data_IF_401007898688
#
_entry.id   IF_401007898688
#
_cell.length_a   1.000
_cell.length_b   1.000
_cell.length_c   1.000
_cell.angle_alpha   90.00
_cell.angle_beta   90.00
_cell.angle_gamma   90.00
#
_symmetry.space_group_name_H-M   'P 1'
#
loop_
_entity.id
_entity.type
_entity.pdbx_description
1 polymer ?
#
# COMPACT_ATOMS: atom_id res chain seq x y z
N UNK A 1 2.66 -3.85 -20.59
CA UNK A 1 3.02 -2.90 -19.52
C UNK A 1 3.88 -3.81 -18.61
N UNK A 2 4.76 -4.16 -18.31
CA UNK A 2 5.53 -4.93 -17.30
C UNK A 2 4.86 -5.22 -16.13
N UNK A 3 4.67 -4.28 -14.92
CA UNK A 3 3.82 -4.18 -14.06
C UNK A 3 2.74 -5.05 -14.15
N UNK A 4 1.93 -5.54 -15.09
CA UNK A 4 0.78 -6.54 -14.55
C UNK A 4 0.82 -7.57 -14.39
N UNK A 5 2.16 -8.12 -14.50
CA UNK A 5 2.56 -9.53 -13.94
C UNK A 5 2.16 -9.75 -12.51
N UNK A 6 3.43 -8.81 -11.60
CA UNK A 6 3.40 -8.47 -10.42
C UNK A 6 2.14 -8.06 -9.50
N UNK A 7 1.18 -7.48 -10.22
CA UNK A 7 0.07 -7.32 -9.79
C UNK A 7 -1.29 -8.33 -10.07
N UNK A 8 -1.14 -8.85 -10.58
CA UNK A 8 -1.80 -10.28 -10.86
C UNK A 8 -1.42 -11.75 -9.96
N UNK A 9 -0.15 -11.71 -9.85
CA UNK A 9 0.58 -12.34 -8.84
C UNK A 9 -0.21 -11.99 -6.99
N UNK A 10 -0.27 -10.89 -7.00
CA UNK A 10 0.15 -10.31 -5.77
C UNK A 10 -2.26 -10.32 -5.38
N UNK A 11 -2.28 -10.36 -6.37
CA UNK A 11 -4.11 -10.12 -6.43
C UNK A 11 -3.83 -11.99 -6.36
N UNK A 12 -4.01 -12.82 -7.00
CA UNK A 12 -3.83 -14.46 -6.32
C UNK A 12 -3.52 -14.95 -5.21
N UNK A 13 -2.48 -14.12 -4.93
CA UNK A 13 -1.79 -14.54 -3.36
C UNK A 13 -3.18 -14.20 -2.46
N UNK A 14 -3.41 -13.08 -2.32
CA UNK A 14 -4.41 -12.09 -1.76
C UNK A 14 -6.06 -13.30 -1.68
N UNK A 15 -6.60 -13.10 -2.88
CA UNK A 15 -7.75 -13.99 -3.12
C UNK A 15 -7.57 -15.55 -2.62
N UNK A 16 -6.27 -15.93 -1.83
CA UNK A 16 -6.10 -17.24 -1.01
C UNK A 16 -6.65 -17.01 -0.03
N UNK A 17 -6.01 -16.16 0.54
CA UNK A 17 -5.97 -15.87 1.78
C UNK A 17 -7.48 -15.68 2.68
N UNK A 18 -8.20 -14.52 1.87
CA UNK A 18 -9.51 -14.48 2.14
C UNK A 18 -10.82 -15.32 1.68
N UNK A 19 -11.35 -15.27 2.73
CA UNK A 19 -12.95 -16.31 2.41
C UNK A 19 -13.70 -15.76 1.78
N UNK A 20 -13.78 -14.38 0.79
CA UNK A 20 -14.99 -13.91 0.26
C UNK A 20 -14.51 -13.18 -1.40
N UNK A 21 -15.39 -12.81 -2.24
CA UNK A 21 -14.97 -12.91 -3.56
C UNK A 21 -13.55 -11.58 -3.23
N UNK A 22 -13.18 -11.00 -4.39
CA UNK A 22 -12.20 -10.53 -4.38
C UNK A 22 -11.93 -10.04 -5.61
N UNK A 23 -12.13 -8.76 -6.02
CA UNK A 23 -12.09 -8.11 -7.53
C UNK A 23 -10.88 -7.22 -7.50
N UNK A 24 -10.58 -6.99 -8.70
CA UNK A 24 -9.24 -6.23 -9.11
C UNK A 24 -9.72 -5.27 -10.51
N UNK A 25 -8.57 -4.27 -10.02
CA UNK A 25 -9.49 -2.97 -10.82
C UNK A 25 -8.33 -2.41 -11.06
N UNK A 26 -7.57 -1.91 -12.24
CA UNK A 26 -6.49 -1.34 -13.23
C UNK A 26 -7.06 0.43 -13.51
N UNK A 27 -7.03 0.68 -12.77
CA UNK A 27 -7.84 2.36 -12.93
C UNK A 27 -6.66 3.17 -14.19
N UNK A 28 -5.29 3.21 -13.31
CA UNK A 28 -4.45 3.77 -14.47
C UNK A 28 -4.13 3.24 -16.55
N UNK A 29 -4.97 1.99 -16.33
CA UNK A 29 -5.00 1.45 -17.48
C UNK A 29 -6.11 1.95 -18.24
N UNK A 30 -7.20 1.30 -17.74
CA UNK A 30 -8.63 1.18 -18.13
C UNK A 30 -9.62 1.91 -17.42
N UNK A 31 -9.45 3.03 -17.21
CA UNK A 31 -10.32 3.68 -16.25
C UNK A 31 -10.97 3.16 -15.32
N UNK A 32 -11.56 4.21 -13.97
CA UNK A 32 -11.71 3.92 -12.78
C UNK A 32 -13.53 3.28 -12.79
N UNK A 33 -14.21 2.75 -14.00
CA UNK A 33 -15.48 2.91 -13.78
C UNK A 33 -15.93 1.41 -13.70
N UNK A 34 -15.32 0.39 -14.12
CA UNK A 34 -15.30 -0.37 -13.31
C UNK A 34 -15.42 -1.06 -12.12
N UNK A 35 -14.37 -0.41 -11.44
CA UNK A 35 -14.55 -0.03 -9.96
C UNK A 35 -15.41 0.60 -9.39
N UNK A 36 -16.15 1.79 -9.70
CA UNK A 36 -17.41 2.23 -9.52
C UNK A 36 -18.80 1.56 -9.37
N UNK A 37 -18.40 0.57 -10.55
CA UNK A 37 -19.65 -0.27 -10.73
C UNK A 37 -20.07 -1.64 -9.51
N UNK A 38 -18.64 -1.97 -9.39
CA UNK A 38 -18.50 -3.11 -8.42
C UNK A 38 -17.94 -2.84 -6.45
N UNK A 39 -17.77 -1.50 -6.69
CA UNK A 39 -18.01 -0.85 -5.13
C UNK A 39 -18.72 -0.60 -4.30
N UNK A 40 -19.45 -0.79 -3.93
CA UNK A 40 -20.56 -1.08 -2.97
C UNK A 40 -20.50 -0.71 -1.12
N UNK A 41 -20.17 0.24 -0.92
CA UNK A 41 -19.87 0.38 0.48
C UNK A 41 -20.68 -0.78 1.61
N UNK A 42 -21.59 -1.04 1.56
CA UNK A 42 -22.58 -1.93 2.33
C UNK A 42 -22.25 -3.51 1.79
N UNK A 43 -21.58 -4.04 1.18
CA UNK A 43 -20.83 -5.27 1.03
C UNK A 43 -19.54 -5.14 1.17
N UNK A 44 -18.30 -4.15 0.46
CA UNK A 44 -17.55 -4.16 0.49
C UNK A 44 -16.15 -4.53 2.00
N UNK A 45 -15.64 -5.26 1.73
CA UNK A 45 -15.17 -5.77 3.37
C UNK A 45 -13.79 -5.33 3.57
N UNK A 46 -13.11 -4.50 2.64
CA UNK A 46 -11.79 -3.64 2.72
C UNK A 46 -11.11 -3.80 1.31
N UNK A 47 -10.51 -2.69 1.15
CA UNK A 47 -9.65 -2.24 -0.22
C UNK A 47 -7.92 -2.19 -0.20
N UNK A 48 -7.77 -3.02 -0.90
CA UNK A 48 -6.08 -2.31 -1.14
C UNK A 48 -5.87 -1.77 -1.93
N UNK A 49 -5.26 -0.74 -1.81
CA UNK A 49 -4.75 0.73 -3.20
C UNK A 49 -3.08 0.01 -3.22
N UNK A 50 -2.78 -0.25 -4.49
CA UNK A 50 -1.56 -1.02 -4.53
C UNK A 50 -0.48 -0.23 -5.27
N UNK A 51 0.81 -0.13 -5.50
CA UNK A 51 1.77 0.63 -6.07
C UNK A 51 1.60 0.83 -7.74
N UNK A 52 1.89 2.01 -8.28
CA UNK A 52 1.57 2.98 -9.27
C UNK A 52 3.40 3.03 -9.68
N UNK A 53 3.25 3.43 -11.08
CA UNK A 53 4.19 4.28 -11.50
C UNK A 53 4.00 5.42 -11.76
N UNK A 54 2.93 6.00 -11.42
CA UNK A 54 2.71 7.39 -11.59
C UNK A 54 2.88 8.06 -10.22
N UNK A 55 3.00 9.43 -10.15
CA UNK A 55 3.03 10.15 -8.84
C UNK A 55 1.59 10.80 -8.20
N UNK A 56 1.65 10.45 -6.87
CA UNK A 56 0.46 11.02 -6.45
C UNK A 56 0.15 12.40 -6.42
N UNK A 57 1.28 13.07 -7.50
CA UNK A 57 1.22 14.61 -7.75
C UNK A 57 1.00 14.90 -9.03
N UNK A 58 0.62 14.02 -9.93
CA UNK A 58 0.24 14.27 -11.21
C UNK A 58 -0.58 14.80 -12.22
N UNK A 59 -2.38 14.52 -10.98
CA UNK A 59 -3.48 14.88 -11.24
C UNK A 59 -3.89 14.02 -12.09
N UNK A 60 -3.99 12.89 -12.10
CA UNK A 60 -4.87 11.97 -13.20
C UNK A 60 -6.14 11.71 -12.83
N UNK A 61 -6.87 11.75 -13.58
CA UNK A 61 -8.88 11.74 -13.93
C UNK A 61 -8.99 10.54 -13.08
N UNK A 62 -8.02 9.31 -13.61
CA UNK A 62 -8.61 7.83 -12.99
C UNK A 62 -8.32 8.19 -11.13
N UNK A 63 -7.49 9.28 -10.52
CA UNK A 63 -6.99 8.90 -9.55
C UNK A 63 -8.16 9.80 -8.28
N UNK A 64 -8.65 11.35 -9.16
CA UNK A 64 -9.82 11.70 -8.49
C UNK A 64 -10.97 10.78 -7.95
N UNK A 65 -11.27 9.46 -8.76
CA UNK A 65 -12.25 8.81 -8.56
C UNK A 65 -11.69 7.64 -7.56
N UNK A 66 -10.44 7.04 -7.19
CA UNK A 66 -9.96 6.13 -6.56
C UNK A 66 -10.24 7.17 -4.90
N UNK A 67 -9.66 8.94 -5.14
CA UNK A 67 -10.38 9.67 -4.09
C UNK A 67 -11.71 9.76 -3.78
N UNK A 68 -12.57 9.50 -4.46
CA UNK A 68 -13.78 8.88 -3.93
C UNK A 68 -14.32 8.24 -3.14
N UNK A 69 -13.39 6.84 -3.62
CA UNK A 69 -14.01 5.66 -2.92
C UNK A 69 -13.21 5.93 -1.58
N UNK A 70 -11.98 6.21 -1.91
CA UNK A 70 -10.78 6.01 -0.21
C UNK A 70 -12.08 7.17 1.05
N UNK A 71 -12.57 8.23 0.29
CA UNK A 71 -13.40 9.24 1.17
C UNK A 71 -14.28 8.14 1.66
N UNK A 72 -15.44 8.00 0.90
CA UNK A 72 -16.49 7.25 1.47
C UNK A 72 -16.03 5.60 1.76
N UNK A 73 -15.58 5.18 1.66
CA UNK A 73 -14.83 3.81 2.30
C UNK A 73 -14.59 4.27 4.11
N UNK A 74 -13.40 5.49 3.69
CA UNK A 74 -13.14 6.32 5.22
C UNK A 74 -14.13 6.43 5.92
N UNK A 75 -15.54 6.87 5.59
CA UNK A 75 -16.78 7.78 6.25
C UNK A 75 -17.32 6.30 6.80
N UNK A 76 -17.74 5.27 6.02
CA UNK A 76 -18.11 4.51 6.48
C UNK A 76 -17.41 2.98 7.43
N UNK A 77 -16.22 3.85 7.67
CA UNK A 77 -15.07 2.71 8.72
C UNK A 77 -14.78 1.58 7.80
N UNK A 78 -14.77 1.40 6.11
CA UNK A 78 -14.50 0.10 5.54
C UNK A 78 -13.03 -0.11 5.18
N UNK A 79 -12.02 -0.75 6.04
CA UNK A 79 -10.74 -1.37 6.36
C UNK A 79 -10.08 -0.61 4.33
N UNK A 80 -9.27 0.01 4.98
CA UNK A 80 -8.24 0.27 3.84
C UNK A 80 -6.81 0.27 3.98
N UNK A 81 -6.43 -0.42 3.12
CA UNK A 81 -4.99 -0.32 3.22
C UNK A 81 -4.38 0.27 1.95
N UNK A 82 -3.29 0.94 2.18
CA UNK A 82 -2.14 1.35 0.67
C UNK A 82 -0.83 1.25 1.00
N UNK A 83 -0.21 1.01 -0.11
CA UNK A 83 0.86 0.28 -0.83
C UNK A 83 1.77 1.17 -1.47
N UNK A 84 2.90 1.45 -1.04
CA UNK A 84 3.58 2.18 -1.89
C UNK A 84 2.50 3.52 -2.55
N UNK A 85 2.27 3.59 -4.04
CA UNK A 85 1.57 4.71 -4.48
C UNK A 85 -0.19 4.91 -3.55
N UNK A 86 -0.52 4.11 -2.82
CA UNK A 86 -1.17 3.69 -1.91
C UNK A 86 -1.28 4.18 -0.90
N UNK A 87 -0.03 4.22 -0.15
CA UNK A 87 0.39 4.68 1.19
C UNK A 87 0.53 6.56 0.87
N UNK A 88 0.89 6.26 -0.42
CA UNK A 88 1.48 8.21 -1.13
C UNK A 88 -0.31 8.79 -0.81
N UNK A 89 -1.28 8.33 -1.45
CA UNK A 89 -2.04 8.71 -2.03
C UNK A 89 -3.13 8.88 -0.68
N UNK A 90 -3.27 7.98 -0.04
CA UNK A 90 -4.23 8.02 1.77
C UNK A 90 -3.41 8.96 2.56
N UNK A 91 -1.77 9.11 2.54
CA UNK A 91 -1.05 10.43 2.81
C UNK A 91 -1.69 12.06 2.29
N UNK A 92 -1.76 12.30 1.21
CA UNK A 92 -1.99 13.33 0.36
C UNK A 92 -3.58 13.38 1.02
N UNK A 93 -4.51 12.68 0.68
CA UNK A 93 -6.37 12.48 0.75
C UNK A 93 -6.26 12.96 1.75
N UNK A 94 -5.56 12.59 3.06
CA UNK A 94 -6.01 13.16 5.07
C UNK A 94 -5.35 14.38 4.66
N UNK A 95 -4.49 15.02 4.05
CA UNK A 95 -3.49 16.48 4.25
C UNK A 95 -2.65 16.33 4.85
N UNK A 96 -1.82 15.32 4.67
CA UNK A 96 -0.30 14.97 4.73
C UNK A 96 0.55 15.03 3.39
N UNK A 97 1.32 15.28 3.69
CA UNK A 97 2.71 16.06 2.53
C UNK A 97 3.51 14.89 1.76
N UNK A 98 3.12 14.87 0.57
CA UNK A 98 4.03 13.73 -0.60
C UNK A 98 5.12 14.65 -1.79
N UNK A 99 6.64 14.15 -1.16
CA UNK A 99 7.45 15.44 -2.05
C UNK A 99 8.25 13.74 -2.31
N UNK A 100 9.46 14.30 -4.04
CA UNK A 100 10.15 13.76 -3.82
C UNK A 100 11.50 13.52 -2.85
N UNK A 101 11.70 12.31 -2.87
CA UNK A 101 12.98 12.06 -2.17
C UNK A 101 14.09 11.87 -3.20
N UNK A 102 15.18 12.02 -2.83
CA UNK A 102 16.47 11.30 -2.92
C UNK A 102 17.09 12.35 -4.63
N UNK A 103 15.99 13.62 -4.09
CA UNK A 103 16.35 14.28 -5.61
C UNK A 103 15.40 14.00 -6.79
N UNK A 104 14.20 12.98 -6.72
CA UNK A 104 13.42 12.44 -7.49
C UNK A 104 14.02 11.28 -8.45
N UNK A 105 15.13 10.72 -7.36
CA UNK A 105 16.11 9.14 -8.12
C UNK A 105 15.39 8.09 -7.29
N UNK A 106 14.80 7.31 -8.33
CA UNK A 106 13.98 6.42 -7.77
C UNK A 106 15.36 5.24 -7.37
N UNK A 107 14.88 4.93 -5.89
CA UNK A 107 15.70 3.84 -5.17
C UNK A 107 14.65 2.22 -4.98
N UNK A 108 15.24 1.37 -5.17
CA UNK A 108 14.61 0.18 -5.24
C UNK A 108 15.60 -0.69 -4.38
N UNK A 109 15.12 -1.93 -3.75
CA UNK A 109 15.47 -3.10 -3.10
C UNK A 109 15.19 -3.66 -1.70
N UNK A 110 15.66 -3.89 -0.67
CA UNK A 110 15.07 -3.93 0.52
C UNK A 110 16.22 -3.33 1.68
N UNK A 111 14.91 -3.15 2.53
CA UNK A 111 15.60 -2.46 3.95
C UNK A 111 15.03 -3.01 5.33
N UNK A 112 15.79 -2.63 5.99
CA UNK A 112 15.20 -2.70 7.27
C UNK A 112 14.35 -1.73 7.71
N UNK A 113 12.99 -2.35 8.28
CA UNK A 113 11.79 -1.44 8.57
C UNK A 113 11.87 -1.36 10.05
N UNK A 114 11.56 -0.34 11.12
CA UNK A 114 10.82 -0.42 12.14
C UNK A 114 9.91 -0.05 12.80
N UNK A 115 8.90 -1.17 12.82
CA UNK A 115 7.18 -1.07 13.17
C UNK A 115 7.45 -0.87 14.77
N UNK A 116 6.42 0.50 14.86
CA UNK A 116 6.14 0.36 16.40
C UNK A 116 4.53 -0.36 16.34
N UNK A 117 4.29 -0.47 17.76
CA UNK A 117 2.99 -1.57 18.41
C UNK A 117 1.75 -0.94 17.53
N UNK A 118 0.67 -2.17 16.82
CA UNK A 118 -0.33 -2.02 16.07
C UNK A 118 -1.18 -2.88 16.60
N UNK A 119 -2.48 -2.69 16.54
CA UNK A 119 -3.67 -3.14 16.46
C UNK A 119 -4.04 -4.64 14.93
N UNK A 120 -3.29 -3.92 14.06
CA UNK A 120 -3.27 -5.47 12.95
C UNK A 120 -1.51 -6.56 13.05
N UNK A 121 -0.71 -5.66 13.87
CA UNK A 121 0.53 -6.77 13.56
C UNK A 121 1.11 -7.00 15.76
N UNK A 122 0.63 -6.72 16.40
CA UNK A 122 0.78 -6.44 17.84
C UNK A 122 1.94 -6.31 18.31
N UNK A 123 2.30 -6.32 18.80
CA UNK A 123 4.15 -6.02 19.29
C UNK A 123 5.07 -5.11 18.17
N UNK A 124 5.99 -4.20 19.02
CA UNK A 124 7.30 -3.73 18.05
C UNK A 124 7.74 -4.68 17.45
N UNK A 125 8.68 -4.51 16.05
CA UNK A 125 9.02 -5.34 15.52
C UNK A 125 9.63 -5.01 14.00
N UNK A 126 10.98 -5.45 13.72
CA UNK A 126 11.89 -5.29 12.06
C UNK A 126 11.87 -6.31 11.83
N UNK A 127 12.00 -5.99 10.52
CA UNK A 127 12.29 -6.90 9.38
C UNK A 127 12.50 -5.72 8.27
N UNK A 128 12.95 -7.00 7.69
CA UNK A 128 13.21 -6.54 5.90
C UNK A 128 11.92 -6.38 5.14
N UNK A 129 11.72 -5.47 4.42
CA UNK A 129 10.77 -4.80 3.13
C UNK A 129 11.37 -4.68 1.96
N UNK A 130 10.69 -5.12 0.64
CA UNK A 130 10.81 -4.79 -0.32
C UNK A 130 10.37 -3.28 -0.45
N UNK A 131 11.00 -2.48 -1.59
CA UNK A 131 10.74 -1.41 -2.22
C UNK A 131 11.13 -0.81 -3.40
N UNK A 132 10.59 0.07 -4.18
CA UNK A 132 10.84 0.62 -5.13
C UNK A 132 9.80 1.76 -5.67
N UNK A 133 10.82 3.02 -5.50
CA UNK A 133 9.83 4.49 -5.22
C UNK A 133 11.03 5.61 -5.63
N UNK A 134 10.19 6.88 -5.58
CA UNK A 134 11.21 8.05 -5.82
C UNK A 134 10.48 9.20 -4.88
N UNK A 135 9.03 8.79 -4.70
CA UNK A 135 8.13 9.80 -3.69
C UNK A 135 7.79 9.25 -2.47
N UNK A 136 7.69 9.57 -1.50
CA UNK A 136 7.48 9.50 0.09
C UNK A 136 6.41 10.69 1.18
N UNK A 137 5.70 10.12 1.71
CA UNK A 137 5.05 10.89 2.81
C UNK A 137 6.47 11.24 3.44
N UNK A 138 6.31 12.61 3.22
CA UNK A 138 6.93 13.86 4.52
C UNK A 138 6.76 14.46 5.42
N UNK A 139 5.28 14.32 5.49
CA UNK A 139 4.61 14.81 6.75
C UNK A 139 3.32 14.19 6.99
N UNK A 140 3.13 13.17 7.80
CA UNK A 140 2.20 12.53 8.04
C UNK A 140 0.40 13.53 8.00
N UNK A 141 -0.56 12.83 7.76
CA UNK A 141 -1.70 13.20 8.11
C UNK A 141 -2.26 14.14 9.10
N UNK A 142 -2.80 15.19 9.56
CA UNK A 142 -3.66 15.19 10.74
C UNK A 142 -4.19 14.19 10.97
N UNK A 143 -4.24 13.51 12.42
CA UNK A 143 -4.88 11.83 12.85
C UNK A 143 -4.43 10.75 12.39
N UNK A 144 -3.15 10.76 12.35
CA UNK A 144 -2.52 9.76 11.41
C UNK A 144 -1.43 9.41 12.31
N UNK A 145 -0.87 8.59 13.03
CA UNK A 145 0.10 8.38 13.96
C UNK A 145 1.44 7.39 12.76
N UNK A 146 2.62 7.67 12.80
CA UNK A 146 3.52 7.17 11.91
C UNK A 146 4.05 6.06 12.60
N UNK A 147 3.89 4.90 12.31
CA UNK A 147 3.58 3.38 12.62
C UNK A 147 5.23 2.66 12.50
N UNK A 148 5.94 3.18 11.47
CA UNK A 148 7.09 2.96 10.87
C UNK A 148 8.00 3.92 10.33
N UNK A 149 9.45 3.33 10.97
CA UNK A 149 10.63 4.13 10.32
C UNK A 149 11.80 3.20 9.71
N UNK A 150 12.84 3.67 8.79
CA UNK A 150 13.47 3.33 8.55
C UNK A 150 14.85 4.18 8.66
N UNK A 151 16.09 3.96 8.58
CA UNK A 151 17.29 4.74 8.11
C UNK A 151 17.25 5.72 7.15
N UNK A 152 16.59 5.25 5.77
CA UNK A 152 16.30 5.70 4.56
C UNK A 152 15.18 6.66 4.52
N UNK A 153 14.47 6.64 5.28
CA UNK A 153 12.73 6.77 5.25
C UNK A 153 11.94 7.38 6.59
N UNK A 154 11.86 8.42 6.98
CA UNK A 154 11.05 8.54 8.06
C UNK A 154 9.84 8.11 8.67
N UNK A 155 9.13 8.43 7.27
CA UNK A 155 7.58 7.74 7.41
C UNK A 155 7.72 6.40 6.70
N UNK A 156 7.51 5.31 7.30
CA UNK A 156 7.42 3.90 5.93
C UNK A 156 6.31 3.30 6.48
N UNK A 157 5.41 3.65 7.43
CA UNK A 157 3.98 3.53 7.62
C UNK A 157 3.02 4.31 8.11
N UNK A 158 2.37 4.45 8.32
CA UNK A 158 0.83 5.34 8.76
C UNK A 158 -0.49 4.57 8.99
N UNK A 159 -1.39 4.97 10.43
CA UNK A 159 -2.10 4.78 10.65
C UNK A 159 -3.02 5.94 10.68
N UNK A 160 -4.71 5.75 10.49
CA UNK A 160 -5.60 6.34 10.88
C UNK A 160 -5.77 6.18 12.56
N UNK A 161 -5.39 7.03 13.42
CA UNK A 161 -6.36 6.87 14.59
C UNK A 161 -7.57 6.84 15.04
N UNK A 162 -8.51 7.00 14.23
CA UNK A 162 -10.09 6.87 14.59
C UNK A 162 -10.89 5.79 13.19
N UNK A 163 -9.96 5.39 12.27
CA UNK A 163 -10.42 4.60 11.17
C UNK A 163 -9.62 3.33 10.63
N UNK A 164 -10.09 2.58 10.45
CA UNK A 164 -9.27 1.40 9.84
C UNK A 164 -8.89 1.35 8.33
N UNK A 165 -8.14 3.03 8.59
CA UNK A 165 -7.13 2.88 7.74
C UNK A 165 -5.44 2.67 8.24
N UNK A 166 -4.88 1.99 6.62
CA UNK A 166 -3.13 1.89 7.00
C UNK A 166 -2.59 1.97 5.70
N UNK A 167 -1.26 2.24 5.82
CA UNK A 167 -0.66 2.41 4.62
C UNK A 167 0.73 2.31 4.87
N UNK A 168 1.93 2.02 3.81
CA UNK A 168 3.34 0.87 4.07
C UNK A 168 3.46 1.63 2.53
N UNK A 169 5.14 2.37 3.06
CA UNK A 169 5.62 2.83 1.84
C UNK A 169 6.27 1.25 0.58
N UNK A 170 6.25 0.72 1.40
CA UNK A 170 6.91 -0.74 0.89
C UNK A 170 5.82 -1.50 0.41
N UNK A 171 6.40 -2.46 -0.01
CA UNK A 171 5.82 -3.93 -0.73
C UNK A 171 5.64 -4.87 -0.53
N UNK A 172 4.47 -5.26 0.46
CA UNK A 172 4.29 -6.16 1.50
C UNK A 172 3.52 -7.03 0.94
N UNK A 173 3.22 -6.66 -0.89
CA UNK A 173 2.49 -8.00 -1.81
C UNK A 173 3.59 -8.20 -2.61
N UNK A 174 4.70 -7.85 -2.42
CA UNK A 174 5.73 -7.96 -3.36
C UNK A 174 5.39 -9.77 -3.79
N UNK A 175 6.34 -10.01 -5.26
CA UNK A 175 6.29 -11.61 -5.28
C UNK A 175 7.37 -11.56 -6.40
N UNK A 176 7.96 -12.82 -6.25
CA UNK A 176 8.85 -13.12 -7.29
C UNK A 176 9.07 -12.10 -8.74
N UNK A 177 8.29 -12.23 -9.29
CA UNK A 177 7.38 -11.11 -10.54
C UNK A 177 8.13 -9.97 -10.14
N UNK A 178 7.85 -9.28 -8.98
CA UNK A 178 8.11 -7.88 -8.44
C UNK A 178 10.03 -7.66 -8.60
N UNK A 179 10.28 -8.76 -8.12
CA UNK A 179 11.68 -8.95 -7.91
C UNK A 179 11.90 -8.89 -9.18
N UNK A 180 11.97 -9.67 -9.82
CA UNK A 180 12.07 -9.94 -11.18
C UNK A 180 11.66 -8.43 -12.22
N UNK A 181 11.69 -8.20 -11.77
CA UNK A 181 11.33 -6.81 -12.91
C UNK A 181 12.32 -5.46 -12.42
N UNK A 182 11.91 -5.62 -11.00
CA UNK A 182 13.45 -4.48 -10.38
C UNK A 182 14.34 -4.62 -10.86
N UNK A 183 14.98 -5.73 -11.25
CA UNK A 183 16.09 -6.38 -11.34
C UNK A 183 16.70 -6.21 -9.96
N UNK A 184 15.85 -6.79 -8.66
CA UNK A 184 16.99 -6.93 -7.27
C UNK A 184 17.33 -8.12 -6.94
N UNK A 185 18.93 -7.60 -6.37
CA UNK A 185 19.51 -8.70 -6.67
C UNK A 185 19.03 -9.95 -5.27
N UNK A 186 19.53 -11.26 -5.33
CA UNK A 186 18.69 -12.47 -4.37
C UNK A 186 18.77 -11.78 -2.42
N UNK A 187 19.49 -11.17 -2.55
CA UNK A 187 20.05 -10.67 -0.94
C UNK A 187 18.98 -10.24 -0.14
N UNK A 188 18.49 -11.49 0.75
CA UNK A 188 17.24 -10.56 1.87
C UNK A 188 15.67 -10.63 1.13
N UNK A 189 15.47 -11.35 0.14
CA UNK A 189 14.49 -11.24 -0.88
C UNK A 189 13.59 -12.04 0.16
N UNK A 190 13.94 -13.68 0.18
CA UNK A 190 13.10 -14.24 1.28
C UNK A 190 12.48 -13.89 2.49
N UNK A 191 13.56 -13.12 3.38
CA UNK A 191 13.22 -12.64 4.24
C UNK A 191 11.95 -11.28 3.94
N UNK A 192 12.72 -11.00 2.92
CA UNK A 192 11.79 -9.75 3.01
C UNK A 192 9.90 -10.36 2.76
N UNK A 193 10.12 -11.12 1.65
CA UNK A 193 8.42 -11.86 1.33
C UNK A 193 7.83 -12.71 2.54
N UNK A 194 8.84 -13.06 3.83
CA UNK A 194 8.40 -13.64 4.62
C UNK A 194 7.75 -12.22 5.85
N UNK A 195 8.17 -11.62 6.06
CA UNK A 195 7.99 -10.51 6.90
C UNK A 195 6.86 -9.58 6.19
N UNK A 196 6.65 -9.35 4.85
CA UNK A 196 6.07 -8.59 4.15
C UNK A 196 4.69 -9.30 4.06
N UNK A 197 5.01 -10.54 3.91
CA UNK A 197 3.62 -11.40 3.86
C UNK A 197 2.49 -11.60 4.84
N UNK A 198 3.37 -11.74 5.60
CA UNK A 198 2.83 -11.77 7.49
C UNK A 198 2.63 -10.75 8.08
N UNK A 199 2.73 -9.33 7.36
CA UNK A 199 2.20 -8.23 8.22
C UNK A 199 0.83 -8.03 7.12
N UNK A 200 0.94 -8.32 5.49
CA UNK A 200 -0.42 -8.47 4.41
C UNK A 200 -1.64 -9.07 5.60
N UNK A 201 -1.21 -10.64 5.46
CA UNK A 201 -1.69 -11.36 6.19
C UNK A 201 -2.76 -11.14 7.14
N UNK A 202 -2.21 -10.37 8.54
CA UNK A 202 -2.59 -10.28 9.59
C UNK A 202 -3.07 -8.59 9.16
N UNK A 203 -3.31 -8.13 8.20
CA UNK A 203 -4.56 -7.03 7.52
C UNK A 203 -5.66 -7.42 7.60
N UNK A 204 -5.33 -9.22 6.53
CA UNK A 204 -6.29 -10.16 5.23
C UNK A 204 -6.77 -10.62 6.76
N UNK A 205 -6.53 -10.91 7.75
CA UNK A 205 -7.09 -11.82 9.02
C UNK A 205 -8.21 -10.36 9.44
N UNK A 206 -7.95 -9.51 9.78
CA UNK A 206 -8.50 -8.37 10.20
C UNK A 206 -9.99 -8.20 9.28
N UNK A 207 -10.32 -8.20 8.57
CA UNK A 207 -10.94 -7.96 7.40
C UNK A 207 -12.30 -9.34 7.77
N UNK A 208 -13.56 -8.84 8.30
CA UNK A 208 -14.06 -9.81 8.75
C UNK A 208 -15.85 -9.84 7.97
#
# INVERSE_FOLDING_TARGET
PAAITPCIESFNRISRVVPFPVTYHLPALYNADSLFKEYDHSSTKGIIILGSATSVNDENIWQDKIIEIILDASKNKIPILGLCYGHQLIGKVFGGKVEPLWNGEIKQGNRVVHLKESAIWGKPKSGQLLYSHQDGVTNAPPGFTVLASSDMVSIEAIASEDKPIWGFQTHLEATNSFVKEHQMGPSGIQESFDFGHMLLDSYLFSLK
#
